data_IF_064223763762
#
_entry.id   IF_064223763762
#
_cell.length_a   1.000
_cell.length_b   1.000
_cell.length_c   1.000
_cell.angle_alpha   90.00
_cell.angle_beta   90.00
_cell.angle_gamma   90.00
#
_symmetry.space_group_name_H-M   'P 1'
#
loop_
_entity.id
_entity.type
_entity.pdbx_description
1 polymer ?
#
# COMPACT_ATOMS: atom_id res chain seq x y z
N UNK A 1 -3.53 -45.50 -2.85
CA UNK A 1 -2.95 -44.73 -1.60
C UNK A 1 -2.70 -43.07 -2.76
N UNK A 2 -3.78 -42.34 -2.62
CA UNK A 2 -3.97 -40.67 -2.56
C UNK A 2 -2.74 -39.95 -1.42
N UNK A 3 -1.50 -39.38 -2.39
CA UNK A 3 -1.42 -38.69 -1.60
C UNK A 3 -1.74 -36.98 -1.63
N UNK A 4 -2.27 -36.60 -0.31
CA UNK A 4 -2.74 -35.26 -0.70
C UNK A 4 -1.54 -34.38 -0.55
N UNK A 5 -1.12 -33.22 -1.47
CA UNK A 5 -0.65 -31.91 -1.79
C UNK A 5 -0.68 -31.01 -0.48
N UNK A 6 -0.08 -31.00 0.34
CA UNK A 6 -0.23 -30.11 1.16
C UNK A 6 0.05 -28.90 0.68
N UNK A 7 -1.21 -28.16 0.17
CA UNK A 7 -0.48 -26.59 -0.25
C UNK A 7 0.20 -25.92 0.82
N UNK A 8 1.27 -25.82 1.01
CA UNK A 8 2.16 -24.93 1.76
C UNK A 8 1.14 -23.33 1.96
N UNK A 9 1.00 -23.75 2.93
CA UNK A 9 0.70 -22.10 3.43
C UNK A 9 1.75 -20.58 3.07
N UNK A 10 1.69 -20.26 2.01
CA UNK A 10 2.06 -19.09 2.05
C UNK A 10 1.79 -17.83 3.19
N UNK A 11 2.24 -17.79 3.91
CA UNK A 11 2.56 -16.41 5.18
C UNK A 11 2.43 -15.00 4.09
N UNK A 12 2.03 -14.62 3.29
CA UNK A 12 1.78 -13.92 2.72
C UNK A 12 2.04 -12.74 3.93
N UNK A 13 2.76 -12.00 4.59
CA UNK A 13 3.06 -11.01 5.72
C UNK A 13 1.13 -9.77 4.84
N UNK A 14 0.95 -9.76 6.01
CA UNK A 14 -0.55 -9.01 5.41
C UNK A 14 0.23 -7.76 5.06
N UNK A 15 0.37 -7.26 4.39
CA UNK A 15 1.46 -6.14 3.63
C UNK A 15 -0.02 -4.77 3.59
N UNK A 16 -0.59 -4.44 4.47
CA UNK A 16 -1.60 -3.38 4.41
C UNK A 16 -0.82 -2.18 3.74
N UNK A 17 -2.04 -1.32 3.22
CA UNK A 17 -1.73 -0.04 2.16
C UNK A 17 -3.08 0.95 2.64
N UNK A 18 -2.62 2.34 3.07
CA UNK A 18 -3.63 3.34 3.04
C UNK A 18 -3.83 4.03 2.03
N UNK A 19 -5.06 4.44 1.08
CA UNK A 19 -5.02 5.00 0.39
C UNK A 19 -5.23 6.55 1.00
N UNK A 20 -4.44 7.57 0.67
CA UNK A 20 -4.64 8.87 0.58
C UNK A 20 -6.05 9.86 -0.12
N UNK A 21 -5.43 9.69 -1.49
CA UNK A 21 -6.38 10.30 -2.09
C UNK A 21 -6.15 9.58 -3.68
N UNK A 22 -6.69 10.53 -5.11
CA UNK A 22 -6.34 9.73 -6.02
C UNK A 22 -6.22 10.95 -7.02
N UNK A 23 -5.63 11.04 -7.70
CA UNK A 23 -5.38 12.67 -8.80
C UNK A 23 -5.91 11.75 -10.18
N UNK A 24 -6.62 12.95 -11.02
CA UNK A 24 -6.60 12.43 -12.20
C UNK A 24 -5.74 12.95 -13.54
N UNK A 25 -4.31 13.32 -13.06
CA UNK A 25 -2.86 13.34 -13.70
C UNK A 25 -1.81 13.04 -13.58
N UNK A 26 -1.05 12.65 -13.63
CA UNK A 26 0.85 12.65 -13.42
C UNK A 26 1.39 13.73 -12.53
N UNK A 27 1.04 14.90 -12.79
CA UNK A 27 1.30 16.46 -12.43
C UNK A 27 0.94 16.11 -11.18
N UNK A 28 -0.40 15.98 -10.95
CA UNK A 28 -0.94 16.37 -9.52
C UNK A 28 -0.35 15.10 -8.81
N UNK A 29 -0.58 14.00 -9.33
CA UNK A 29 0.13 13.00 -8.61
C UNK A 29 1.09 13.15 -7.81
N UNK A 30 2.22 13.78 -8.78
CA UNK A 30 3.85 13.82 -8.09
C UNK A 30 4.22 15.04 -7.13
N UNK A 31 2.96 15.87 -8.04
CA UNK A 31 2.61 17.09 -6.34
C UNK A 31 2.21 17.37 -4.95
N UNK A 32 1.46 16.12 -5.40
CA UNK A 32 0.56 15.64 -3.93
C UNK A 32 1.61 14.92 -3.12
N UNK A 33 1.79 13.57 -3.90
CA UNK A 33 3.08 12.91 -3.05
C UNK A 33 3.84 13.32 -2.63
N UNK A 34 4.28 14.61 -3.09
CA UNK A 34 5.96 15.39 -2.32
C UNK A 34 5.08 16.04 -1.43
N UNK A 35 4.10 16.47 -1.27
CA UNK A 35 4.02 17.07 -0.12
C UNK A 35 3.30 16.23 0.95
N UNK A 36 2.66 15.02 0.47
CA UNK A 36 2.68 14.15 1.70
C UNK A 36 3.95 13.53 2.29
N UNK A 37 4.49 13.01 1.41
CA UNK A 37 6.01 12.50 1.73
C UNK A 37 7.12 13.82 2.78
N UNK A 38 6.89 14.67 3.00
CA UNK A 38 6.93 15.66 4.06
C UNK A 38 6.86 15.30 5.26
N UNK A 39 5.68 14.40 5.65
CA UNK A 39 5.00 14.45 6.81
C UNK A 39 5.05 12.21 7.18
N UNK A 40 4.58 12.42 5.97
CA UNK A 40 4.85 10.66 6.04
C UNK A 40 5.94 9.92 4.60
N UNK A 41 7.09 9.81 5.09
CA UNK A 41 8.04 9.59 3.95
C UNK A 41 7.56 7.95 3.17
N UNK A 42 6.50 7.13 3.80
CA UNK A 42 6.43 6.10 3.32
C UNK A 42 5.05 6.48 1.89
N UNK A 43 4.99 7.83 1.44
CA UNK A 43 4.30 7.78 0.46
C UNK A 43 4.52 7.59 -0.62
N UNK A 44 3.75 7.05 -1.54
CA UNK A 44 4.21 6.22 -2.98
C UNK A 44 2.70 6.68 -4.11
N UNK A 45 3.17 6.78 -5.13
CA UNK A 45 2.07 6.97 -6.01
C UNK A 45 2.61 6.27 -7.55
N UNK A 46 0.66 5.53 -7.50
CA UNK A 46 0.82 4.26 -8.57
C UNK A 46 0.03 4.74 -9.61
N UNK A 47 0.01 4.34 -10.78
CA UNK A 47 -0.81 4.61 -11.21
C UNK A 47 -1.93 3.47 -11.19
N UNK A 48 -3.08 4.02 -11.19
CA UNK A 48 -4.37 3.26 -11.70
C UNK A 48 -5.02 2.79 -12.97
N UNK A 49 -4.54 3.41 -13.96
CA UNK A 49 -4.90 3.18 -15.23
C UNK A 49 -6.44 4.28 -15.30
N UNK A 50 -6.58 4.65 -16.59
CA UNK A 50 -7.54 5.47 -16.66
C UNK A 50 -7.00 7.12 -16.70
N UNK A 51 -5.40 7.14 -16.69
CA UNK A 51 -5.38 8.49 -16.17
C UNK A 51 -4.98 8.99 -15.17
N UNK A 52 -5.61 8.32 -14.19
CA UNK A 52 -5.67 8.35 -12.83
C UNK A 52 -4.27 7.30 -11.76
N UNK A 53 -4.35 8.01 -10.34
CA UNK A 53 -3.12 7.92 -9.89
C UNK A 53 -3.51 7.93 -8.15
N UNK A 54 -3.28 6.57 -7.73
CA UNK A 54 -3.80 6.71 -6.20
C UNK A 54 -2.33 7.16 -5.73
N UNK A 55 -2.58 7.72 -4.32
CA UNK A 55 -1.40 7.88 -3.47
C UNK A 55 -1.37 7.35 -2.22
N UNK A 56 -0.59 6.40 -1.75
CA UNK A 56 -0.65 5.55 -0.50
C UNK A 56 0.35 6.05 0.28
N UNK A 57 0.04 5.35 1.61
CA UNK A 57 1.05 5.06 2.55
C UNK A 57 1.26 3.36 3.02
N UNK A 58 2.01 3.08 3.34
CA UNK A 58 2.92 1.76 3.48
C UNK A 58 3.83 1.17 2.33
N UNK A 59 4.00 -0.18 2.68
CA UNK A 59 3.52 -0.79 3.58
C UNK A 59 3.25 -0.86 5.10
N UNK A 60 2.25 -0.86 5.47
CA UNK A 60 1.83 -1.10 6.72
C UNK A 60 2.21 -2.53 7.51
N UNK A 61 3.23 -2.32 8.03
CA UNK A 61 3.44 -3.76 8.88
C UNK A 61 2.40 -4.37 9.83
N UNK A 62 1.60 -5.64 9.78
CA UNK A 62 0.86 -6.16 10.90
C UNK A 62 1.34 -5.74 11.80
N UNK A 63 2.48 -5.28 12.69
CA UNK A 63 2.60 -5.35 13.71
C UNK A 63 3.22 -3.61 14.32
N UNK A 64 1.70 -3.11 13.91
CA UNK A 64 1.71 -1.88 14.78
C UNK A 64 0.19 -1.31 15.40
N UNK A 65 -0.29 -2.65 15.45
CA UNK A 65 -1.80 -2.47 16.20
C UNK A 65 -1.68 -3.39 17.90
N UNK A 66 -0.55 -3.78 18.07
CA UNK A 66 -0.18 -4.53 19.60
C UNK A 66 0.52 -3.49 20.49
N UNK A 67 -0.03 -2.08 20.11
CA UNK A 67 0.42 -1.00 21.41
C UNK A 67 -0.81 -0.11 22.29
N UNK A 68 -1.88 -0.85 22.68
CA UNK A 68 -2.71 -0.09 23.82
C UNK A 68 -3.63 -1.39 24.32
N UNK A 69 -2.86 -2.52 24.75
CA UNK A 69 -3.96 -2.99 25.76
C UNK A 69 -3.75 -2.24 27.63
#
# INVERSE_FOLDING_TARGET
MWMALVAGASAAQDMRWIQIEAQPSLLEAETRARIYAQEFPDTQAHSIGSGWYAITLGPLPEDEADLRM
#
